data_IF_438596108850
#
_entry.id   IF_438596108850
#
_cell.length_a   1.000
_cell.length_b   1.000
_cell.length_c   1.000
_cell.angle_alpha   90.00
_cell.angle_beta   90.00
_cell.angle_gamma   90.00
#
_symmetry.space_group_name_H-M   'P 1'
#
loop_
_entity.id
_entity.type
_entity.pdbx_description
1 polymer ?
#
# COMPACT_ATOMS: atom_id res chain seq x y z
N UNK A 1 3.48 23.52 -16.97
CA UNK A 1 2.86 23.17 -15.88
C UNK A 1 2.17 23.58 -14.98
N UNK A 2 1.16 23.44 -14.74
CA UNK A 2 1.02 24.10 -13.04
C UNK A 2 0.82 23.00 -11.89
N UNK A 3 2.29 23.36 -10.81
CA UNK A 3 2.97 22.84 -9.53
C UNK A 3 1.93 22.72 -8.52
N UNK A 4 0.91 23.37 -8.77
CA UNK A 4 -0.30 23.83 -7.34
C UNK A 4 -1.44 22.83 -7.52
N UNK A 5 -1.47 22.25 -6.73
CA UNK A 5 -3.27 21.60 -6.04
C UNK A 5 -4.11 22.95 -6.22
N UNK A 6 -5.16 21.87 -7.59
CA UNK A 6 -6.51 23.00 -7.39
C UNK A 6 -6.33 22.76 -5.92
N UNK A 7 -8.27 23.74 -6.22
CA UNK A 7 -8.53 24.30 -4.98
C UNK A 7 -9.36 23.27 -4.12
N UNK A 8 -9.92 22.54 -5.51
CA UNK A 8 -10.90 21.20 -4.81
C UNK A 8 -9.87 20.18 -4.17
N UNK A 9 -8.47 20.06 -4.18
CA UNK A 9 -7.66 18.98 -3.36
C UNK A 9 -6.75 19.68 -2.47
N UNK A 10 -6.54 21.16 -2.64
CA UNK A 10 -6.26 21.88 -1.14
C UNK A 10 -7.18 21.88 -0.40
N UNK A 11 -8.71 21.88 -0.70
CA UNK A 11 -9.66 21.85 0.30
C UNK A 11 -9.48 20.16 1.57
N UNK A 12 -9.74 19.19 -0.08
CA UNK A 12 -9.42 17.55 0.23
C UNK A 12 -8.16 17.71 1.60
N UNK A 13 -7.16 17.92 1.10
CA UNK A 13 -6.08 17.80 1.70
C UNK A 13 -6.24 18.51 3.29
N UNK A 14 -6.79 19.40 3.12
CA UNK A 14 -7.04 20.23 4.61
C UNK A 14 -7.92 19.46 5.71
N UNK A 15 -8.98 19.13 4.93
CA UNK A 15 -10.16 17.70 5.64
C UNK A 15 -9.76 16.44 6.03
N UNK A 16 -8.95 16.16 4.96
CA UNK A 16 -8.46 14.96 5.42
C UNK A 16 -7.21 15.21 6.54
N UNK A 17 -6.42 16.17 6.56
CA UNK A 17 -5.63 16.31 7.33
C UNK A 17 -5.72 16.73 8.92
N UNK A 18 -7.04 17.19 8.64
CA UNK A 18 -7.74 17.72 10.53
C UNK A 18 -8.18 16.61 10.48
N UNK A 19 -8.89 15.38 10.01
CA UNK A 19 -9.42 14.45 10.54
C UNK A 19 -8.34 12.90 10.75
N UNK A 20 -7.54 13.10 9.82
CA UNK A 20 -6.11 12.10 10.28
C UNK A 20 -5.62 12.49 11.48
N UNK A 21 -5.37 13.77 11.76
CA UNK A 21 -4.61 14.27 13.55
C UNK A 21 -5.34 14.02 14.46
N UNK A 22 -6.47 14.34 13.74
CA UNK A 22 -8.04 14.25 15.14
C UNK A 22 -8.16 12.72 15.62
N UNK A 23 -8.73 11.39 14.87
CA UNK A 23 -9.25 10.25 14.58
C UNK A 23 -8.17 9.54 14.39
N UNK A 24 -7.28 9.27 13.99
CA UNK A 24 -6.46 8.22 13.34
C UNK A 24 -5.45 8.01 14.39
N UNK A 25 -4.13 9.63 14.23
CA UNK A 25 -2.92 9.85 15.00
C UNK A 25 -2.86 9.54 16.17
N UNK A 26 -3.88 9.77 17.36
CA UNK A 26 -3.66 9.11 18.57
C UNK A 26 -3.84 7.94 18.92
N UNK A 27 -3.92 6.92 17.56
CA UNK A 27 -4.18 5.50 17.95
C UNK A 27 -3.08 5.22 17.04
N UNK A 28 -1.82 5.74 16.96
CA UNK A 28 -1.34 4.88 16.04
C UNK A 28 -0.26 3.94 16.75
N UNK A 29 0.37 5.07 18.00
CA UNK A 29 0.99 3.68 18.83
C UNK A 29 0.67 2.30 19.66
N UNK A 30 -0.72 2.80 20.05
CA UNK A 30 -1.14 1.70 20.04
C UNK A 30 -1.48 0.52 19.12
N UNK A 31 -1.64 0.95 18.11
CA UNK A 31 -1.37 -0.45 16.53
C UNK A 31 -0.52 -1.17 16.93
N UNK A 32 0.55 -0.04 17.03
CA UNK A 32 2.00 -0.91 17.04
C UNK A 32 2.14 -1.63 18.04
N UNK A 33 2.06 -1.44 19.15
CA UNK A 33 2.26 -2.04 20.66
C UNK A 33 0.95 -3.17 21.15
N UNK A 34 0.03 -2.86 20.76
CA UNK A 34 -1.19 -3.44 21.32
C UNK A 34 -1.44 -5.03 21.34
N UNK A 35 -2.02 -6.10 21.80
CA UNK A 35 -1.67 -7.28 21.76
C UNK A 35 -2.70 -7.18 20.56
N UNK A 36 -2.57 -8.23 19.59
CA UNK A 36 -3.08 -8.76 18.12
C UNK A 36 -4.94 -8.54 18.15
N UNK A 37 -5.95 -9.25 19.10
CA UNK A 37 -6.83 -8.55 19.36
C UNK A 37 -7.71 -7.40 19.29
N UNK A 38 -7.01 -6.79 20.19
CA UNK A 38 -6.77 -5.40 20.13
C UNK A 38 -6.46 -4.72 19.26
N UNK A 39 -5.44 -4.59 18.60
CA UNK A 39 -4.71 -3.95 17.22
C UNK A 39 -6.26 -4.00 16.09
N UNK A 40 -6.44 -5.79 16.15
CA UNK A 40 -7.46 -5.85 15.39
C UNK A 40 -8.62 -5.46 15.27
N UNK A 41 -9.21 -5.03 16.44
CA UNK A 41 -10.68 -4.41 16.70
C UNK A 41 -10.03 -2.92 16.43
N UNK A 42 -9.27 -2.01 16.73
CA UNK A 42 -8.81 -0.60 16.59
C UNK A 42 -8.33 -0.64 15.20
N UNK A 43 -8.19 -1.41 14.08
CA UNK A 43 -7.92 -1.69 12.65
C UNK A 43 -9.03 -1.27 11.99
N UNK A 44 -10.25 -2.54 12.60
CA UNK A 44 -11.61 -2.45 12.26
C UNK A 44 -12.35 -0.78 12.62
N UNK A 45 -12.02 -0.57 13.86
CA UNK A 45 -12.92 0.83 13.80
C UNK A 45 -12.19 1.75 12.97
N UNK A 46 -10.71 1.96 12.64
CA UNK A 46 -10.52 2.58 11.55
C UNK A 46 -10.88 2.67 10.61
N UNK A 47 -11.11 1.62 10.02
CA UNK A 47 -12.07 1.42 8.59
C UNK A 47 -13.11 1.71 8.50
N UNK A 48 -13.86 1.93 9.13
CA UNK A 48 -15.02 2.58 9.89
C UNK A 48 -14.94 3.72 9.59
N UNK A 49 -14.05 4.44 10.39
CA UNK A 49 -13.72 5.92 10.80
C UNK A 49 -13.29 6.77 9.24
N UNK A 50 -12.97 5.74 8.47
CA UNK A 50 -12.17 6.28 6.67
C UNK A 50 -13.57 5.93 6.35
N UNK A 51 -14.31 5.29 5.76
CA UNK A 51 -15.74 5.24 5.36
C UNK A 51 -16.80 6.20 5.75
N UNK A 52 -16.55 6.35 6.98
CA UNK A 52 -17.75 8.39 7.42
C UNK A 52 -16.94 9.24 6.82
N UNK A 53 -15.51 8.99 6.87
CA UNK A 53 -15.16 10.14 5.98
C UNK A 53 -14.67 10.77 4.53
N UNK A 54 -15.33 9.46 4.13
CA UNK A 54 -15.32 9.42 2.55
C UNK A 54 -13.75 8.49 2.22
N UNK A 55 -12.95 8.36 2.69
CA UNK A 55 -11.67 8.28 2.50
C UNK A 55 -11.64 6.39 1.52
N UNK A 56 -12.55 5.84 1.93
CA UNK A 56 -12.33 4.39 1.21
C UNK A 56 -13.38 4.72 -0.16
N UNK A 57 -14.45 5.32 -0.30
CA UNK A 57 -14.95 5.88 -1.12
C UNK A 57 -14.08 6.24 -2.21
N UNK A 58 -13.30 7.42 -2.18
CA UNK A 58 -12.14 8.48 -2.48
C UNK A 58 -11.14 7.41 -3.20
N UNK A 59 -10.56 6.15 -2.21
CA UNK A 59 -9.76 5.31 -2.70
C UNK A 59 -9.74 4.36 -4.08
N UNK A 60 -11.28 4.18 -4.09
CA UNK A 60 -11.98 3.27 -4.99
C UNK A 60 -12.46 3.94 -6.19
N UNK A 61 -12.47 5.51 -6.06
CA UNK A 61 -12.85 6.38 -7.13
C UNK A 61 -11.59 6.36 -8.19
N UNK A 62 -11.67 7.27 -9.05
CA UNK A 62 -10.99 7.26 -10.16
C UNK A 62 -10.33 8.69 -10.24
N UNK A 63 -10.15 9.37 -9.17
CA UNK A 63 -9.22 10.58 -9.34
C UNK A 63 -7.61 10.70 -8.53
N UNK A 64 -6.12 9.75 -9.05
CA UNK A 64 -5.23 9.09 -9.06
C UNK A 64 -4.65 10.26 -7.83
N UNK A 65 -4.74 11.89 -8.35
CA UNK A 65 -4.35 12.96 -7.46
C UNK A 65 -4.76 13.10 -6.20
N UNK A 66 -6.17 13.02 -6.28
CA UNK A 66 -7.04 13.10 -5.05
C UNK A 66 -6.50 12.05 -4.10
N UNK A 67 -6.37 10.75 -4.09
CA UNK A 67 -5.97 9.37 -3.75
C UNK A 67 -4.44 9.78 -3.19
N UNK A 68 -3.21 10.02 -4.24
CA UNK A 68 -2.28 10.60 -3.48
C UNK A 68 -2.28 11.40 -2.11
N UNK A 69 -3.20 12.46 -2.63
CA UNK A 69 -3.62 13.78 -1.11
C UNK A 69 -3.89 13.09 -0.16
N UNK A 70 -4.80 12.25 -0.40
CA UNK A 70 -5.83 11.82 0.86
C UNK A 70 -4.49 10.75 1.63
N UNK A 71 -3.74 10.71 0.86
CA UNK A 71 -3.13 8.96 1.57
C UNK A 71 -1.95 9.48 2.02
N UNK A 72 -1.12 10.50 1.37
CA UNK A 72 0.01 11.64 2.32
C UNK A 72 -0.40 11.39 3.10
N UNK A 73 -1.69 12.03 4.08
CA UNK A 73 -2.12 12.69 5.08
C UNK A 73 -2.56 11.40 6.04
N UNK A 74 -2.84 10.62 5.85
CA UNK A 74 -3.09 9.26 6.27
C UNK A 74 -2.52 8.58 6.60
N UNK A 75 -1.10 8.50 5.42
CA UNK A 75 0.29 8.11 6.17
C UNK A 75 0.87 8.48 7.06
N UNK A 76 1.07 9.78 7.01
CA UNK A 76 1.46 10.83 8.31
C UNK A 76 0.65 10.55 9.00
N UNK A 77 -0.02 10.46 9.29
CA UNK A 77 -1.15 10.07 10.64
C UNK A 77 -0.85 8.69 11.08
N UNK A 78 -0.33 7.39 10.76
CA UNK A 78 -0.80 6.30 10.74
C UNK A 78 -0.18 5.33 9.55
N UNK A 79 0.46 4.87 9.10
CA UNK A 79 1.30 3.95 7.82
C UNK A 79 0.41 2.41 8.19
N UNK A 80 0.48 2.56 9.29
CA UNK A 80 -0.35 0.83 9.04
C UNK A 80 -1.98 0.83 9.05
N UNK A 81 -2.50 1.74 9.37
CA UNK A 81 -4.13 2.30 8.78
C UNK A 81 -4.05 2.82 7.30
N UNK A 82 -2.59 3.38 7.05
CA UNK A 82 -2.50 3.36 5.18
C UNK A 82 -2.55 1.90 4.34
N UNK A 83 -1.76 1.36 5.40
CA UNK A 83 -1.57 0.01 4.04
C UNK A 83 -2.41 -0.82 4.27
N UNK A 84 -3.58 -1.02 5.04
CA UNK A 84 -4.65 -2.03 5.80
C UNK A 84 -5.38 -1.33 4.52
N UNK A 85 -6.20 -0.21 4.56
CA UNK A 85 -7.13 0.80 3.59
C UNK A 85 -6.61 0.56 2.47
N UNK A 86 -5.12 0.79 1.98
CA UNK A 86 -4.57 0.10 0.75
C UNK A 86 -4.91 -1.00 0.06
N UNK A 87 -4.24 -2.32 1.20
CA UNK A 87 -4.61 -2.98 0.99
C UNK A 87 -6.42 -3.76 -0.03
N UNK A 88 -7.39 -3.09 1.10
CA UNK A 88 -8.71 -2.96 1.17
C UNK A 88 -9.27 -2.87 -0.34
N UNK A 89 -9.45 -1.10 -0.21
CA UNK A 89 -9.76 -0.20 -1.59
C UNK A 89 -9.07 -0.65 -2.32
N UNK A 90 -7.18 -0.25 -2.87
CA UNK A 90 -6.59 -0.09 -3.50
C UNK A 90 -6.40 -1.15 -4.34
N UNK A 91 -5.64 -2.05 -3.71
CA UNK A 91 -5.47 -3.43 -4.01
C UNK A 91 -6.85 -4.39 -4.66
N UNK A 92 -7.39 -4.65 -3.63
CA UNK A 92 -8.45 -5.80 -3.53
C UNK A 92 -9.73 -4.78 -4.59
N UNK A 93 -10.56 -3.67 -3.90
CA UNK A 93 -11.38 -3.02 -4.72
C UNK A 93 -11.45 -2.59 -5.49
N UNK A 94 -10.27 -2.07 -6.67
CA UNK A 94 -9.63 -1.02 -7.37
C UNK A 94 -10.10 -2.37 -8.47
N UNK A 95 -9.04 -3.49 -8.20
CA UNK A 95 -9.40 -4.43 -9.61
C UNK A 95 -10.65 -5.10 -9.65
N UNK A 96 -11.50 -5.47 -8.39
CA UNK A 96 -12.91 -5.28 -8.79
C UNK A 96 -13.55 -4.45 -9.46
N UNK A 97 -13.24 -3.63 -9.08
CA UNK A 97 -14.48 -2.55 -10.03
C UNK A 97 -13.42 -2.49 -11.61
N UNK A 98 -12.56 -2.28 -12.00
CA UNK A 98 -11.96 -2.63 -13.01
C UNK A 98 -11.86 -3.45 -13.75
N UNK A 99 -12.19 -5.09 -13.01
CA UNK A 99 -11.89 -5.93 -14.25
C UNK A 99 -13.13 -7.24 -13.69
N UNK A 100 -13.88 -6.61 -13.00
CA UNK A 100 -15.00 -7.13 -12.09
C UNK A 100 -16.34 -7.72 -13.29
N UNK A 101 -16.91 -8.55 -12.92
CA UNK A 101 -18.19 -8.53 -13.96
C UNK A 101 -19.43 -6.53 -12.88
N UNK A 102 -20.45 -6.97 -13.48
CA UNK A 102 -21.51 -6.04 -12.39
C UNK A 102 -21.76 -6.48 -11.54
N UNK A 103 -22.09 -7.91 -11.67
CA UNK A 103 -22.55 -8.57 -10.48
C UNK A 103 -21.46 -8.63 -9.18
N UNK A 104 -20.11 -8.63 -9.24
CA UNK A 104 -18.93 -8.96 -8.71
C UNK A 104 -18.89 -7.08 -8.67
N UNK A 105 -19.22 -6.32 -8.94
CA UNK A 105 -18.88 -4.82 -8.66
C UNK A 105 -20.16 -4.60 -7.12
N UNK A 106 -21.26 -5.11 -7.52
CA UNK A 106 -22.64 -4.82 -6.80
C UNK A 106 -22.24 -5.76 -5.23
N UNK A 107 -21.56 -6.63 -5.18
CA UNK A 107 -21.62 -7.24 -4.47
C UNK A 107 -20.86 -7.01 -3.42
N UNK A 108 -19.37 -6.28 -3.69
CA UNK A 108 -18.16 -5.91 -3.04
C UNK A 108 -17.91 -5.00 -2.95
N UNK A 109 -18.11 -4.24 -3.88
CA UNK A 109 -17.76 -2.64 -4.07
C UNK A 109 -19.05 -1.64 -2.76
N UNK A 110 -19.74 -1.72 -2.55
CA UNK A 110 -20.68 -1.00 -1.50
C UNK A 110 -20.36 -0.89 -0.36
N UNK A 111 -19.74 -2.97 0.35
CA UNK A 111 -19.60 -2.82 1.17
C UNK A 111 -17.86 -2.58 1.44
N UNK A 112 -17.32 -2.39 0.63
CA UNK A 112 -16.17 -2.43 0.80
C UNK A 112 -15.78 -0.42 0.94
N UNK A 113 -16.78 0.16 0.08
CA UNK A 113 -16.86 1.81 0.61
C UNK A 113 -17.32 1.94 2.05
N UNK A 114 -18.75 1.64 2.45
CA UNK A 114 -18.97 1.47 3.80
C UNK A 114 -18.28 0.85 4.85
N UNK A 115 -16.70 0.50 4.67
CA UNK A 115 -15.91 0.27 5.67
C UNK A 115 -16.73 -1.72 6.78
N UNK A 116 -17.61 -1.81 6.07
CA UNK A 116 -18.41 -3.11 6.53
C UNK A 116 -17.35 -4.39 6.06
N UNK A 117 -17.01 -4.53 5.02
CA UNK A 117 -16.23 -5.64 4.82
C UNK A 117 -14.55 -5.50 4.29
N UNK A 118 -13.82 -6.06 4.66
CA UNK A 118 -12.56 -5.71 4.45
C UNK A 118 -12.17 -6.71 3.40
N UNK A 119 -11.45 -6.02 2.17
CA UNK A 119 -10.72 -7.03 1.05
C UNK A 119 -9.02 -7.61 1.69
N UNK A 120 -8.50 -8.37 0.98
CA UNK A 120 -7.34 -8.87 1.00
C UNK A 120 -6.77 -9.18 -0.73
N UNK A 121 -5.41 -8.64 -0.85
CA UNK A 121 -4.91 -9.64 -2.02
C UNK A 121 -3.84 -10.09 -2.25
N UNK A 122 -4.11 -10.97 -2.66
CA UNK A 122 -2.87 -12.58 -1.87
C UNK A 122 -2.33 -13.56 -3.87
N UNK A 123 -1.00 -13.07 -3.63
CA UNK A 123 -0.42 -13.30 -4.91
C UNK A 123 0.73 -13.73 -4.28
N UNK A 124 1.63 -13.38 -3.54
CA UNK A 124 2.61 -13.97 -2.94
C UNK A 124 2.96 -15.12 -2.14
N UNK A 125 4.07 -16.03 -2.06
CA UNK A 125 4.04 -17.28 -2.06
C UNK A 125 5.58 -17.59 -1.07
N UNK A 126 5.70 -18.17 -0.54
CA UNK A 126 7.13 -18.46 0.46
C UNK A 126 8.45 -18.65 -0.51
N UNK A 127 8.26 -19.44 -2.10
CA UNK A 127 9.09 -18.98 -2.80
C UNK A 127 8.56 -18.39 -4.23
N UNK A 128 7.44 -17.82 -4.34
CA UNK A 128 6.65 -16.71 -5.64
C UNK A 128 6.50 -15.62 -4.67
N UNK A 129 7.63 -14.43 -4.89
CA UNK A 129 7.11 -12.93 -4.50
C UNK A 129 7.46 -12.00 -5.82
N UNK A 130 8.86 -11.71 -6.27
CA UNK A 130 8.97 -11.30 -7.51
C UNK A 130 8.86 -11.83 -8.29
N UNK A 131 8.99 -13.00 -8.70
CA UNK A 131 8.42 -13.93 -9.61
C UNK A 131 6.77 -14.98 -9.48
N UNK A 132 6.27 -14.22 -9.95
CA UNK A 132 5.00 -14.66 -9.82
C UNK A 132 4.48 -15.64 -10.86
N UNK A 133 5.15 -16.05 -11.65
CA UNK A 133 5.80 -17.44 -12.37
C UNK A 133 5.73 -18.70 -11.76
N UNK A 134 6.38 -17.90 -10.83
CA UNK A 134 6.65 -19.38 -9.66
C UNK A 134 5.88 -19.66 -8.77
N UNK A 135 4.87 -19.12 -8.84
CA UNK A 135 3.30 -19.77 -7.97
C UNK A 135 3.10 -21.19 -8.07
N UNK A 136 2.95 -21.54 -6.71
CA UNK A 136 2.69 -23.26 -6.88
C UNK A 136 1.23 -23.38 -6.89
N UNK A 137 0.35 -22.44 -6.34
CA UNK A 137 -0.95 -22.23 -6.35
C UNK A 137 -1.50 -22.69 -7.82
N UNK A 138 -2.66 -23.71 -7.32
CA UNK A 138 -3.47 -24.48 -8.85
C UNK A 138 -4.81 -23.70 -8.30
N UNK A 139 -5.92 -23.81 -9.66
CA UNK A 139 -7.30 -24.07 -9.49
C UNK A 139 -7.64 -25.10 -10.92
N UNK A 140 -7.90 -25.83 -10.37
CA UNK A 140 -8.43 -27.18 -11.39
C UNK A 140 -10.02 -27.31 -11.73
N UNK A 141 -10.13 -27.48 -13.12
CA UNK A 141 -11.62 -27.53 -12.85
C UNK A 141 -12.34 -28.63 -13.07
N UNK A 142 -13.48 -28.99 -12.00
CA UNK A 142 -13.87 -30.43 -11.57
C UNK A 142 -14.99 -30.31 -11.63
N UNK A 143 -16.03 -30.74 -12.66
CA UNK A 143 -17.50 -31.22 -12.87
C UNK A 143 -18.53 -29.31 -12.94
N UNK A 144 -17.66 -28.96 -13.61
CA UNK A 144 -18.05 -27.54 -13.79
C UNK A 144 -17.93 -26.82 -12.92
N UNK A 145 -16.71 -27.02 -11.62
CA UNK A 145 -16.49 -25.78 -10.58
C UNK A 145 -15.01 -25.91 -11.07
N UNK A 146 -14.46 -24.39 -10.10
CA UNK A 146 -13.29 -24.38 -9.79
C UNK A 146 -12.84 -24.94 -8.30
N UNK A 147 -11.56 -25.65 -8.04
CA UNK A 147 -11.12 -26.38 -7.08
C UNK A 147 -9.73 -25.68 -6.31
N UNK A 148 -9.31 -24.93 -6.05
CA UNK A 148 -8.20 -24.19 -5.51
C UNK A 148 -7.71 -24.80 -4.44
N UNK A 149 -6.35 -24.90 -4.53
CA UNK A 149 -5.44 -25.26 -3.45
C UNK A 149 -3.68 -24.92 -3.99
N UNK A 150 -3.32 -24.70 -2.61
CA UNK A 150 -1.84 -23.75 -2.49
C UNK A 150 -1.99 -23.07 -1.66
N UNK A 151 -1.02 -22.43 -1.01
CA UNK A 151 -0.81 -21.16 -0.01
C UNK A 151 -0.23 -20.28 -0.26
N UNK A 152 -0.67 -18.95 0.07
CA UNK A 152 -0.21 -17.47 -0.21
C UNK A 152 0.62 -17.03 1.33
N UNK A 153 1.65 -16.64 1.08
CA UNK A 153 2.14 -15.66 2.28
C UNK A 153 2.15 -14.43 2.43
N UNK A 154 2.43 -13.80 3.31
CA UNK A 154 2.34 -12.44 3.80
C UNK A 154 1.15 -11.72 3.23
N UNK A 155 0.29 -12.05 3.39
CA UNK A 155 -1.26 -11.59 2.95
C UNK A 155 -1.84 -10.38 3.72
N UNK A 156 -1.03 -9.47 3.25
CA UNK A 156 -1.97 -8.17 4.56
C UNK A 156 -3.74 -8.29 4.31
N UNK A 157 -3.95 -7.64 5.42
CA UNK A 157 -5.12 -8.16 6.48
C UNK A 157 -5.88 -9.19 6.15
N UNK A 158 -5.33 -10.07 5.72
CA UNK A 158 -5.90 -11.77 5.75
C UNK A 158 -6.63 -12.03 7.19
N UNK A 159 -6.01 -11.76 8.98
CA UNK A 159 -6.58 -11.93 9.82
C UNK A 159 -7.72 -10.93 9.77
N UNK A 160 -8.31 -10.29 9.29
CA UNK A 160 -9.27 -9.17 9.46
C UNK A 160 -10.46 -9.05 7.74
N UNK A 161 -10.17 -9.84 6.85
CA UNK A 161 -10.20 -9.90 5.48
C UNK A 161 -11.94 -10.79 5.37
N UNK A 162 -12.74 -10.56 4.52
CA UNK A 162 -14.21 -10.84 4.59
C UNK A 162 -13.63 -12.00 3.36
N UNK A 163 -13.14 -11.10 2.18
CA UNK A 163 -13.12 -12.01 1.02
C UNK A 163 -10.94 -11.64 0.67
N UNK A 164 -11.16 -12.31 -0.40
CA UNK A 164 -9.84 -12.12 -0.78
C UNK A 164 -9.66 -12.63 -2.50
N UNK A 165 -8.98 -11.57 -3.20
CA UNK A 165 -8.49 -11.96 -4.51
C UNK A 165 -6.83 -12.77 -4.75
N UNK A 166 -7.22 -14.67 -5.20
CA UNK A 166 -6.14 -15.14 -5.14
C UNK A 166 -5.39 -15.43 -6.71
N UNK A 167 -4.50 -15.22 -6.92
CA UNK A 167 -4.02 -15.60 -7.76
C UNK A 167 -3.39 -17.08 -8.10
N UNK A 168 -4.20 -17.60 -9.24
CA UNK A 168 -3.86 -19.48 -9.33
C UNK A 168 -3.25 -19.91 -10.82
N UNK A 169 -2.66 -20.48 -10.75
CA UNK A 169 -2.83 -21.52 -12.08
C UNK A 169 -3.87 -22.21 -12.52
N UNK A 170 -4.47 -21.63 -13.82
CA UNK A 170 -5.71 -22.50 -14.31
C UNK A 170 -5.12 -23.44 -15.50
N UNK A 171 -3.81 -22.87 -16.30
CA UNK A 171 -3.41 -23.91 -17.13
C UNK A 171 -1.55 -23.54 -17.78
N UNK A 172 -0.77 -23.83 -17.06
CA UNK A 172 0.53 -24.03 -16.84
C UNK A 172 1.61 -23.94 -17.93
N UNK A 173 0.53 -24.46 -18.67
CA UNK A 173 1.22 -24.82 -20.31
C UNK A 173 1.04 -23.37 -21.30
N UNK A 174 0.41 -22.53 -20.95
CA UNK A 174 0.21 -21.61 -21.74
C UNK A 174 1.03 -20.24 -21.13
N UNK A 175 1.75 -20.76 -20.22
CA UNK A 175 2.36 -19.63 -19.66
C UNK A 175 2.15 -18.31 -18.81
N UNK A 176 2.39 -17.59 -17.85
CA UNK A 176 2.27 -16.69 -16.44
C UNK A 176 1.34 -16.02 -17.69
N UNK A 177 1.09 -15.42 -18.37
CA UNK A 177 0.44 -14.28 -18.97
C UNK A 177 -1.36 -14.69 -19.28
N UNK A 178 -0.84 -15.50 -19.76
CA UNK A 178 -2.39 -16.58 -20.54
C UNK A 178 -3.02 -17.67 -19.56
N UNK A 179 -1.99 -17.94 -18.58
CA UNK A 179 -2.30 -19.72 -17.82
C UNK A 179 -2.70 -18.82 -16.36
N UNK A 180 -2.34 -17.67 -16.02
CA UNK A 180 -2.95 -17.48 -14.48
C UNK A 180 -4.39 -16.50 -14.52
N UNK A 181 -5.07 -16.96 -13.44
CA UNK A 181 -6.50 -16.54 -13.46
C UNK A 181 -6.41 -15.95 -12.08
N UNK A 182 -7.25 -14.65 -11.59
CA UNK A 182 -7.50 -13.74 -10.38
C UNK A 182 -9.07 -14.38 -9.52
N UNK A 183 -8.91 -15.16 -8.85
CA UNK A 183 -10.34 -15.82 -8.25
C UNK A 183 -10.77 -14.75 -6.65
N UNK A 184 -12.51 -14.64 -7.17
CA UNK A 184 -12.38 -14.01 -5.47
C UNK A 184 -12.80 -15.07 -4.76
N UNK A 185 -12.49 -14.76 -3.42
CA UNK A 185 -12.43 -16.23 -2.33
C UNK A 185 -13.31 -15.51 -1.21
N UNK A 186 -14.27 -16.47 -0.89
CA UNK A 186 -14.94 -15.43 0.03
C UNK A 186 -14.78 -16.32 1.67
N UNK A 187 -14.16 -16.19 2.71
CA UNK A 187 -13.80 -15.86 3.82
C UNK A 187 -14.97 -17.62 4.58
N UNK A 188 -16.26 -17.29 4.27
CA UNK A 188 -16.78 -18.07 4.53
C UNK A 188 -17.40 -19.69 3.91
N UNK A 189 -16.58 -19.63 2.42
CA UNK A 189 -16.61 -20.93 2.53
C UNK A 189 -15.72 -21.85 2.89
N UNK A 190 -16.22 -23.21 2.77
CA UNK A 190 -15.48 -24.81 3.45
C UNK A 190 -13.66 -24.06 2.69
N UNK A 191 -13.03 -24.96 2.75
CA UNK A 191 -11.38 -24.85 2.15
C UNK A 191 -10.46 -23.63 2.91
N UNK A 192 -11.15 -22.68 3.38
CA UNK A 192 -9.97 -21.52 3.41
C UNK A 192 -9.47 -21.82 5.12
N UNK A 193 -8.28 -21.37 5.00
CA UNK A 193 -7.94 -21.14 6.61
C UNK A 193 -6.65 -19.88 6.58
N UNK A 194 -7.17 -19.36 7.49
CA UNK A 194 -6.29 -17.64 7.87
C UNK A 194 -5.06 -18.51 9.19
N UNK A 195 -3.88 -18.51 8.47
CA UNK A 195 -2.51 -18.58 9.95
C UNK A 195 -2.62 -17.89 10.75
N UNK A 196 -1.85 -18.09 11.36
CA UNK A 196 -1.34 -17.32 12.75
C UNK A 196 -0.83 -14.79 12.01
N UNK A 197 -1.30 -14.75 12.90
CA UNK A 197 -0.81 -13.10 12.36
C UNK A 197 0.78 -13.76 12.27
N UNK A 198 1.76 -12.86 11.20
CA UNK A 198 3.14 -12.68 11.41
C UNK A 198 3.75 -11.68 12.33
N UNK A 199 4.77 -11.55 12.55
CA UNK A 199 5.53 -10.14 12.95
C UNK A 199 6.17 -10.09 12.17
N UNK A 200 5.99 -8.41 12.04
CA UNK A 200 6.55 -7.46 11.32
C UNK A 200 7.07 -6.70 12.06
N UNK A 201 8.60 -6.47 11.12
CA UNK A 201 9.45 -5.23 11.55
C UNK A 201 8.77 -3.72 12.13
N UNK A 202 7.93 -3.47 10.50
CA UNK A 202 7.10 -2.10 11.24
C UNK A 202 5.70 -2.58 10.19
N UNK A 203 4.65 -1.76 10.34
CA UNK A 203 3.76 -1.55 9.83
C UNK A 203 2.66 -2.71 11.03
N UNK A 204 2.92 -2.81 12.07
CA UNK A 204 2.17 -4.14 12.98
C UNK A 204 1.12 -3.69 13.16
N UNK A 205 0.39 -2.76 13.11
CA UNK A 205 -1.46 -2.16 13.27
C UNK A 205 -1.71 -3.15 11.94
N UNK A 206 -0.81 -3.72 10.82
CA UNK A 206 -1.92 -3.61 9.55
C UNK A 206 -1.63 -5.33 9.50
N UNK A 207 -2.25 -5.94 9.81
CA UNK A 207 -2.30 -7.58 10.42
C UNK A 207 -1.92 -8.38 8.98
N UNK A 208 -1.05 -9.21 9.19
CA UNK A 208 -0.18 -10.04 8.09
C UNK A 208 -0.45 -11.41 8.17
N UNK A 209 -1.25 -12.23 7.32
CA UNK A 209 -0.37 -13.70 7.97
C UNK A 209 -0.70 -14.75 6.32
N UNK A 210 -0.51 -15.93 6.65
CA UNK A 210 -0.79 -17.02 5.35
C UNK A 210 -2.00 -17.04 5.27
N UNK A 211 -2.48 -17.76 3.88
CA UNK A 211 -3.92 -17.88 3.69
C UNK A 211 -3.47 -19.21 3.00
N UNK A 212 -4.11 -20.66 3.50
CA UNK A 212 -4.39 -21.70 3.10
C UNK A 212 -5.59 -22.26 2.21
N UNK A 213 -5.82 -22.62 1.18
CA UNK A 213 -7.07 -23.01 -0.06
C UNK A 213 -6.64 -24.81 0.13
N UNK A 214 -7.52 -25.54 0.83
CA UNK A 214 -7.59 -26.60 0.53
C UNK A 214 -9.09 -27.52 -0.15
N UNK A 215 -8.12 -27.64 -1.47
CA UNK A 215 -9.74 -27.77 -1.95
C UNK A 215 -11.08 -27.46 -1.95
N UNK A 216 -10.78 -25.85 -1.79
CA UNK A 216 -12.01 -24.41 -1.81
C UNK A 216 -12.66 -24.56 -3.41
N UNK A 217 -13.59 -24.85 -3.05
CA UNK A 217 -14.60 -25.07 -4.21
C UNK A 217 -15.47 -23.51 -4.99
N UNK A 218 -15.58 -23.37 -5.75
CA UNK A 218 -16.19 -21.42 -6.48
C UNK A 218 -16.60 -22.42 -7.86
N UNK A 219 -17.74 -21.54 -8.16
CA UNK A 219 -18.59 -21.17 -9.46
C UNK A 219 -17.49 -20.60 -10.42
N UNK A 220 -17.85 -20.72 -11.98
CA UNK A 220 -17.42 -19.39 -12.70
C UNK A 220 -17.42 -18.26 -12.04
N UNK A 221 -17.96 -17.42 -11.59
CA UNK A 221 -18.72 -16.39 -10.93
C UNK A 221 -17.30 -16.06 -9.84
N UNK A 222 -16.93 -16.67 -9.61
CA UNK A 222 -15.50 -16.37 -8.91
C UNK A 222 -14.44 -15.56 -9.81
N UNK A 223 -14.19 -16.31 -10.96
CA UNK A 223 -13.06 -15.84 -11.66
C UNK A 223 -13.17 -14.13 -12.20
N UNK A 224 -12.32 -13.54 -11.61
CA UNK A 224 -12.46 -12.06 -11.95
C UNK A 224 -12.83 -11.82 -13.29
N UNK A 225 -14.12 -11.17 -13.40
CA UNK A 225 -14.63 -10.71 -14.93
C UNK A 225 -14.65 -11.68 -15.80
N UNK A 226 -14.72 -12.71 -15.34
CA UNK A 226 -15.71 -14.19 -16.08
C UNK A 226 -15.03 -15.01 -16.87
N UNK A 227 -13.63 -14.81 -17.27
CA UNK A 227 -12.88 -15.29 -18.44
C UNK A 227 -11.88 -15.62 -17.48
N UNK A 228 -11.00 -17.39 -17.89
CA UNK A 228 -10.06 -17.73 -16.75
C UNK A 228 -8.53 -17.33 -17.87
N UNK A 229 -7.78 -16.77 -17.36
CA UNK A 229 -6.19 -16.17 -17.87
C UNK A 229 -6.62 -15.04 -17.88
N UNK A 230 -5.37 -14.04 -18.16
CA UNK A 230 -4.68 -13.02 -17.60
C UNK A 230 -4.62 -12.15 -16.79
N UNK A 231 -4.84 -12.69 -15.69
CA UNK A 231 -4.94 -12.76 -14.41
C UNK A 231 -3.60 -12.33 -13.68
N UNK A 232 -2.42 -12.50 -14.49
CA UNK A 232 -1.02 -11.98 -14.20
C UNK A 232 -0.83 -10.44 -14.78
N UNK A 233 -1.80 -10.14 -15.90
CA UNK A 233 -1.45 -8.65 -17.14
C UNK A 233 -2.56 -8.03 -15.95
N UNK A 234 -3.77 -8.90 -15.23
CA UNK A 234 -4.67 -7.91 -14.38
C UNK A 234 -3.81 -7.41 -12.98
N UNK A 235 -3.24 -8.63 -12.58
CA UNK A 235 -1.99 -8.16 -11.14
C UNK A 235 -1.06 -6.89 -11.53
N UNK A 236 -0.20 -6.82 -12.72
CA UNK A 236 0.36 -5.88 -13.62
C UNK A 236 0.11 -4.56 -13.04
N UNK A 237 -1.55 -4.47 -13.97
CA UNK A 237 -2.27 -3.23 -13.66
C UNK A 237 -2.53 -2.71 -12.64
N UNK A 238 -2.91 -3.32 -11.41
CA UNK A 238 -3.63 -3.45 -9.89
C UNK A 238 -2.03 -2.91 -9.47
N UNK A 239 -0.62 -3.50 -9.59
CA UNK A 239 0.34 -2.72 -9.13
C UNK A 239 0.63 -1.27 -9.26
N UNK A 240 0.05 -1.11 -10.55
CA UNK A 240 0.56 0.32 -11.00
C UNK A 240 -0.60 1.77 -9.96
N UNK A 241 -1.65 1.04 -9.45
CA UNK A 241 -2.18 1.80 -8.28
C UNK A 241 -1.88 1.82 -7.67
N UNK A 242 -1.27 0.51 -6.82
CA UNK A 242 -0.52 0.38 -5.41
C UNK A 242 0.89 0.73 -5.46
N UNK A 243 1.48 0.69 -6.13
CA UNK A 243 2.86 1.68 -6.43
C UNK A 243 2.84 2.95 -6.16
N UNK A 244 1.82 3.68 -7.06
CA UNK A 244 0.81 4.96 -6.60
C UNK A 244 0.96 5.70 -5.10
N UNK A 245 0.01 4.34 -4.59
CA UNK A 245 -0.75 4.38 -3.19
C UNK A 245 0.39 4.82 -2.51
N UNK A 246 1.76 3.24 -2.79
CA UNK A 246 3.17 3.25 -1.79
C UNK A 246 4.12 4.69 -1.84
N UNK A 247 4.36 5.27 -3.00
CA UNK A 247 4.47 6.40 -3.06
C UNK A 247 3.90 7.46 -2.29
N UNK A 248 2.94 7.73 -2.17
CA UNK A 248 2.07 8.79 -1.16
C UNK A 248 2.01 8.49 -0.36
N UNK A 249 2.21 7.13 0.32
CA UNK A 249 3.00 6.85 1.82
C UNK A 249 4.05 6.77 1.80
N UNK A 250 5.08 6.77 1.42
CA UNK A 250 6.69 6.85 1.75
C UNK A 250 6.56 8.80 1.73
N UNK A 251 5.97 9.49 1.19
CA UNK A 251 5.82 10.94 1.19
C UNK A 251 5.23 11.32 2.78
N UNK A 252 4.21 10.35 3.32
CA UNK A 252 3.74 11.03 4.30
C UNK A 252 4.27 10.44 5.58
N UNK A 253 5.08 9.07 5.23
CA UNK A 253 6.24 9.07 6.27
C UNK A 253 7.30 10.31 6.79
N UNK A 254 7.59 10.65 5.48
CA UNK A 254 8.60 11.72 5.44
C UNK A 254 8.06 12.99 6.08
N UNK A 255 6.98 13.58 5.73
CA UNK A 255 6.51 14.62 6.11
C UNK A 255 6.29 14.53 7.91
N UNK A 256 5.96 13.11 8.61
CA UNK A 256 5.73 12.66 9.92
C UNK A 256 7.26 13.06 10.93
N UNK A 257 8.19 12.31 10.13
CA UNK A 257 9.86 12.41 10.40
C UNK A 257 9.63 13.74 10.86
N UNK A 258 10.01 14.75 9.79
CA UNK A 258 10.44 15.74 9.27
C UNK A 258 9.26 16.51 10.29
N UNK A 259 8.25 16.41 11.16
CA UNK A 259 7.53 16.93 12.55
C UNK A 259 8.39 16.90 13.25
N UNK A 260 8.36 15.64 13.58
CA UNK A 260 8.60 15.24 15.22
C UNK A 260 10.27 15.88 14.76
N UNK A 261 10.94 15.83 14.13
CA UNK A 261 12.27 15.94 13.92
C UNK A 261 12.64 17.79 14.24
N UNK A 262 11.99 18.41 13.84
CA UNK A 262 11.43 19.82 14.09
C UNK A 262 11.00 20.05 15.09
N UNK A 263 9.84 19.50 15.78
CA UNK A 263 9.43 19.82 17.19
C UNK A 263 10.67 19.56 18.09
N UNK A 264 11.07 18.26 18.07
CA UNK A 264 11.99 17.84 18.80
C UNK A 264 13.67 19.12 18.57
N UNK A 265 14.16 19.47 17.54
CA UNK A 265 14.83 20.36 17.55
C UNK A 265 14.59 21.68 18.02
N UNK A 266 13.29 21.89 17.63
CA UNK A 266 12.99 23.73 18.72
C UNK A 266 13.04 23.30 20.34
N UNK A 267 12.55 22.15 20.58
CA UNK A 267 12.51 21.93 22.70
C UNK A 267 13.78 21.21 22.88
N UNK A 268 14.44 20.63 22.70
CA UNK A 268 15.87 20.29 22.95
C UNK A 268 16.87 21.44 23.07
N UNK A 269 17.21 20.92 24.49
CA UNK A 269 18.52 21.76 24.52
C UNK A 269 19.91 21.18 24.49
N UNK A 270 20.86 21.92 24.03
CA UNK A 270 22.62 21.39 24.26
C UNK A 270 23.84 22.67 23.82
N UNK A 271 24.63 22.12 25.00
CA UNK A 271 25.67 23.27 25.32
C UNK A 271 24.31 25.06 25.20
N UNK A 272 23.12 24.93 25.82
CA UNK A 272 23.12 26.38 26.19
C UNK A 272 21.92 26.80 25.39
N UNK A 273 21.83 26.39 24.24
CA UNK A 273 20.44 26.38 23.23
C UNK A 273 19.97 25.22 22.53
N UNK A 274 18.78 25.49 22.23
CA UNK A 274 18.04 24.67 21.54
C UNK A 274 19.05 23.86 20.33
N UNK A 275 18.67 22.37 20.06
CA UNK A 275 19.73 22.14 18.73
C UNK A 275 19.54 22.33 17.26
N UNK A 276 18.25 23.04 16.95
CA UNK A 276 18.12 23.61 15.61
C UNK A 276 18.87 24.62 15.69
N UNK A 277 19.36 25.28 15.99
CA UNK A 277 20.88 26.51 16.51
C UNK A 277 22.04 25.46 15.55
N UNK A 278 22.14 24.09 15.59
CA UNK A 278 23.23 23.98 15.24
C UNK A 278 23.27 23.51 13.87
N UNK A 279 24.51 23.96 13.22
CA UNK A 279 24.47 23.72 11.14
C UNK A 279 24.24 22.21 11.28
N UNK A 280 24.95 21.27 11.54
CA UNK A 280 24.86 19.77 11.51
C UNK A 280 23.47 19.20 11.82
N UNK A 281 22.82 20.06 12.82
CA UNK A 281 21.17 19.81 12.75
C UNK A 281 20.46 20.44 11.65
N UNK A 282 20.69 21.65 11.69
CA UNK A 282 20.02 22.16 10.14
C UNK A 282 20.07 21.73 9.01
N UNK A 283 21.30 21.29 9.06
CA UNK A 283 22.10 20.85 7.54
C UNK A 283 20.75 19.05 7.31
N UNK A 284 20.68 18.61 8.64
CA UNK A 284 19.78 16.81 8.21
C UNK A 284 18.53 17.58 7.81
N UNK A 285 17.77 18.69 8.80
CA UNK A 285 16.43 19.29 8.29
C UNK A 285 16.40 19.31 7.26
N UNK A 286 17.41 20.26 6.37
CA UNK A 286 17.45 20.68 5.06
C UNK A 286 17.47 19.86 4.10
N UNK A 287 17.94 18.18 4.41
CA UNK A 287 17.86 17.26 3.68
C UNK A 287 16.52 16.54 3.68
N UNK A 288 16.19 16.30 4.73
CA UNK A 288 14.71 15.89 4.93
C UNK A 288 13.95 16.45 3.95
N UNK A 289 13.88 17.98 4.00
CA UNK A 289 12.73 18.52 3.14
C UNK A 289 12.78 18.37 1.89
N UNK A 290 13.88 18.74 1.54
CA UNK A 290 14.45 18.57 -0.13
C UNK A 290 13.92 17.30 -0.49
N UNK A 291 14.54 16.11 0.06
CA UNK A 291 14.26 14.72 -0.26
C UNK A 291 12.36 14.49 -0.19
N UNK A 292 11.62 14.61 0.66
CA UNK A 292 10.53 14.71 0.98
C UNK A 292 9.50 15.68 -0.33
N UNK A 293 9.84 16.88 -0.43
CA UNK A 293 8.74 17.45 -1.51
C UNK A 293 9.84 17.27 -2.98
N UNK A 294 10.98 16.71 -3.18
CA UNK A 294 11.09 15.91 -4.24
C UNK A 294 9.94 15.20 -4.80
N UNK A 295 10.13 14.22 -3.59
CA UNK A 295 9.36 12.92 -3.25
C UNK A 295 7.90 13.14 -4.29
N UNK A 296 7.31 13.99 -3.12
CA UNK A 296 5.95 14.71 -3.69
C UNK A 296 5.53 15.34 -5.05
N UNK A 297 6.49 16.13 -5.53
CA UNK A 297 6.48 16.50 -6.98
C UNK A 297 6.50 15.15 -7.71
N UNK A 298 7.08 14.33 -7.72
CA UNK A 298 7.19 13.13 -8.37
C UNK A 298 6.15 12.26 -8.44
N UNK A 299 5.55 12.20 -7.44
CA UNK A 299 4.08 11.50 -6.70
C UNK A 299 2.80 12.00 -7.83
N UNK A 300 2.98 13.14 -7.96
CA UNK A 300 2.16 14.26 -8.18
C UNK A 300 2.09 14.64 -9.70
N UNK A 301 3.25 14.33 -10.21
CA UNK A 301 3.31 14.33 -11.33
C UNK A 301 3.00 13.01 -12.30
N UNK A 302 2.96 11.90 -11.42
CA UNK A 302 2.91 10.45 -11.99
C UNK A 302 1.24 10.22 -11.73
N UNK A 303 0.88 10.94 -10.69
CA UNK A 303 -0.75 10.80 -10.60
C UNK A 303 -1.42 11.83 -11.40
N UNK A 304 -0.71 12.62 -12.14
CA UNK A 304 -1.53 13.64 -13.16
C UNK A 304 -1.12 12.86 -14.06
N UNK A 305 -0.02 12.33 -14.77
CA UNK A 305 0.17 11.47 -15.39
C UNK A 305 -0.90 10.20 -16.34
N UNK A 306 -1.31 9.57 -14.59
CA UNK A 306 -2.20 8.43 -15.18
C UNK A 306 -3.77 9.03 -14.90
N UNK A 307 -3.87 10.23 -14.69
CA UNK A 307 -5.26 11.15 -14.89
C UNK A 307 -5.77 11.78 -16.65
N UNK A 308 -4.31 11.83 -17.01
CA UNK A 308 -4.38 12.52 -18.61
C UNK A 308 -4.18 11.19 -19.45
N UNK A 309 -4.12 9.63 -18.79
CA UNK A 309 -3.83 8.63 -19.57
C UNK A 309 -2.54 8.63 -20.41
N UNK A 310 -1.44 9.32 -19.97
CA UNK A 310 -0.11 9.98 -20.79
C UNK A 310 0.67 8.24 -20.68
N UNK A 311 0.39 8.03 -21.76
CA UNK A 311 1.58 6.29 -22.47
C UNK A 311 2.88 6.44 -21.35
N UNK A 312 2.99 7.04 -20.64
CA UNK A 312 4.48 7.29 -19.94
C UNK A 312 4.50 6.97 -18.61
N UNK A 313 2.70 6.93 -18.02
CA UNK A 313 2.44 7.14 -16.51
C UNK A 313 3.29 6.06 -15.93
N UNK A 314 3.26 4.38 -16.34
CA UNK A 314 3.88 3.67 -15.59
C UNK A 314 5.09 3.65 -15.29
N UNK A 315 5.87 4.12 -16.36
CA UNK A 315 7.24 4.30 -15.93
C UNK A 315 7.53 5.51 -14.55
N UNK A 316 6.36 6.75 -14.59
CA UNK A 316 6.59 7.98 -14.10
C UNK A 316 6.44 6.97 -12.55
N UNK A 317 4.79 6.49 -12.27
CA UNK A 317 5.18 5.92 -11.12
C UNK A 317 6.18 5.08 -10.68
N UNK A 318 6.61 3.66 -11.23
CA UNK A 318 7.88 3.26 -11.15
C UNK A 318 9.06 4.38 -10.78
N UNK A 319 9.29 5.15 -10.95
CA UNK A 319 10.42 6.24 -10.81
C UNK A 319 9.54 7.21 -9.57
N UNK A 320 8.30 7.89 -9.48
CA UNK A 320 7.81 7.99 -8.09
C UNK A 320 8.19 6.87 -6.86
N UNK A 321 7.90 5.94 -7.50
CA UNK A 321 7.65 5.11 -6.00
C UNK A 321 9.10 4.32 -5.71
N UNK A 322 10.41 4.28 -6.44
CA UNK A 322 11.55 4.03 -6.30
C UNK A 322 12.31 4.73 -5.48
N UNK A 323 12.02 6.09 -5.82
CA UNK A 323 12.55 7.06 -5.09
C UNK A 323 11.69 7.45 -3.60
N UNK A 324 10.77 8.00 -3.67
CA UNK A 324 10.18 8.25 -2.22
C UNK A 324 10.18 7.06 -1.39
N UNK A 325 10.50 5.30 -1.75
CA UNK A 325 10.38 4.81 -0.57
C UNK A 325 11.85 4.69 -0.07
N UNK A 326 13.11 4.80 -1.28
CA UNK A 326 14.44 5.06 -0.67
C UNK A 326 14.52 6.24 0.11
N UNK A 327 14.22 7.75 -0.44
CA UNK A 327 13.98 8.84 0.45
C UNK A 327 13.05 8.49 1.91
N UNK A 328 12.36 8.09 1.74
CA UNK A 328 11.59 7.95 3.04
C UNK A 328 12.48 6.78 3.77
N UNK A 329 13.20 6.05 4.22
CA UNK A 329 14.02 5.28 4.09
C UNK A 329 15.68 6.60 5.11
N UNK A 330 15.70 6.45 4.04
CA UNK A 330 16.91 8.16 4.62
C UNK A 330 16.45 8.73 5.24
N UNK A 331 15.25 9.67 4.90
CA UNK A 331 15.01 10.51 5.76
C UNK A 331 14.66 10.30 7.09
N UNK A 332 13.73 9.06 7.48
CA UNK A 332 13.89 8.51 8.62
C UNK A 332 15.09 8.28 9.95
N UNK A 333 15.72 7.92 8.91
CA UNK A 333 17.57 7.11 9.15
C UNK A 333 17.78 8.82 10.54
N UNK A 334 17.47 10.19 9.25
CA UNK A 334 18.25 11.41 9.96
C UNK A 334 17.08 11.48 10.76
N UNK A 335 15.72 11.77 10.98
CA UNK A 335 15.14 11.97 11.61
C UNK A 335 15.70 11.18 13.50
N UNK A 336 15.49 10.09 13.26
CA UNK A 336 16.00 9.13 14.28
C UNK A 336 17.85 10.14 14.61
N UNK A 337 18.46 10.21 13.80
CA UNK A 337 19.75 10.68 14.31
C UNK A 337 19.83 12.29 14.66
N UNK A 338 19.03 12.86 14.64
CA UNK A 338 18.34 14.23 15.08
C UNK A 338 17.74 14.40 16.49
N UNK A 339 17.08 12.75 17.00
CA UNK A 339 16.45 12.70 18.62
C UNK A 339 17.75 12.05 19.20
N UNK A 340 19.02 11.87 18.67
CA UNK A 340 20.17 11.07 19.07
C UNK A 340 19.47 9.97 20.16
N UNK A 341 19.94 9.46 21.18
CA UNK A 341 19.92 8.46 21.99
C UNK A 341 18.28 8.43 22.35
N UNK A 342 17.16 9.31 22.05
CA UNK A 342 15.95 9.19 22.35
C UNK A 342 15.51 8.22 21.27
N UNK A 343 15.52 8.95 19.83
CA UNK A 343 15.80 8.30 18.63
C UNK A 343 15.54 6.85 18.57
N UNK A 344 16.66 6.19 19.24
CA UNK A 344 16.92 4.70 19.11
C UNK A 344 15.93 3.83 20.34
N UNK A 345 15.26 4.34 21.17
CA UNK A 345 14.39 4.11 22.14
C UNK A 345 12.78 3.74 21.36
N UNK A 346 12.52 2.03 21.96
CA UNK A 346 10.98 1.36 21.65
C UNK A 346 10.40 2.25 21.62
N UNK A 347 8.79 2.13 21.11
CA UNK A 347 7.52 3.48 21.07
C UNK A 347 8.19 4.67 20.89
N UNK A 348 9.34 5.40 20.71
CA UNK A 348 9.30 6.55 19.74
C UNK A 348 8.55 6.94 18.58
N UNK A 349 7.78 7.83 18.08
CA UNK A 349 7.12 7.91 16.42
C UNK A 349 8.45 7.47 16.03
N UNK A 350 9.38 8.16 16.50
CA UNK A 350 10.50 8.44 14.74
C UNK A 350 10.85 7.04 14.95
N UNK A 351 10.94 5.73 15.97
CA UNK A 351 11.71 4.87 15.57
C UNK A 351 10.73 4.09 14.86
N UNK A 352 9.45 4.10 15.46
CA UNK A 352 8.40 3.41 14.37
C UNK A 352 8.33 3.75 13.18
N UNK A 353 8.41 5.20 12.84
CA UNK A 353 8.29 5.41 11.40
C UNK A 353 9.65 5.38 10.09
N UNK A 354 10.58 4.82 11.49
CA UNK A 354 11.74 4.02 10.77
C UNK A 354 11.50 2.57 10.13
N UNK A 355 10.84 2.06 10.93
CA UNK A 355 10.52 0.55 10.80
C UNK A 355 9.47 0.56 9.55
N UNK A 356 9.12 1.66 9.69
CA UNK A 356 7.35 1.39 8.64
C UNK A 356 8.09 1.94 7.55
N UNK A 357 8.24 2.90 7.14
CA UNK A 357 9.29 3.39 5.85
C UNK A 357 10.00 2.06 5.03
N UNK A 358 10.65 1.24 5.76
CA UNK A 358 11.40 0.14 5.06
C UNK A 358 10.43 -1.01 4.03
N UNK A 359 9.17 -1.12 4.29
CA UNK A 359 8.13 -1.74 3.91
C UNK A 359 8.10 -1.54 2.08
N UNK A 360 7.98 0.18 2.15
CA UNK A 360 7.95 0.41 0.57
C UNK A 360 9.20 0.14 -0.43
N UNK A 361 10.19 -0.61 0.12
CA UNK A 361 11.26 -0.82 -0.84
C UNK A 361 11.08 -2.18 -1.10
N UNK A 362 10.30 -3.00 -0.40
CA UNK A 362 10.61 -4.31 -0.72
C UNK A 362 9.07 -4.55 -0.87
N UNK A 363 8.29 -4.25 -0.59
CA UNK A 363 6.70 -4.52 -1.24
C UNK A 363 5.87 -3.99 -2.92
N UNK A 364 5.28 -4.70 -2.99
CA UNK A 364 4.37 -4.38 -4.63
C UNK A 364 5.24 -4.17 -5.70
N UNK A 365 6.31 -5.16 -5.99
CA UNK A 365 8.03 -5.01 -6.71
C UNK A 365 8.82 -3.94 -5.81
N UNK A 366 10.19 -4.90 -6.19
CA UNK A 366 11.04 -4.01 -5.08
C UNK A 366 11.52 -3.29 -5.74
N UNK A 367 12.37 -2.33 -5.02
CA UNK A 367 13.47 -1.01 -5.73
C UNK A 367 14.28 -1.74 -7.17
N UNK A 368 14.67 -3.21 -7.18
CA UNK A 368 15.39 -3.66 -8.40
C UNK A 368 14.09 -3.81 -9.38
N UNK A 369 12.80 -4.15 -9.23
CA UNK A 369 12.40 -4.74 -9.98
C UNK A 369 11.52 -3.36 -10.39
N UNK A 370 11.08 -2.17 -9.79
CA UNK A 370 11.30 -0.85 -10.54
C UNK A 370 12.47 -0.54 -11.37
N UNK A 371 13.66 -0.56 -10.89
CA UNK A 371 14.93 -0.29 -11.72
C UNK A 371 14.82 -0.54 -12.90
N UNK A 372 15.05 -2.12 -12.87
CA UNK A 372 14.86 -2.94 -13.88
C UNK A 372 13.65 -2.15 -15.14
N UNK A 373 12.51 -1.95 -14.43
CA UNK A 373 11.35 -1.71 -15.77
C UNK A 373 11.28 -0.34 -15.94
N UNK A 374 12.16 0.75 -15.21
CA UNK A 374 12.44 2.06 -15.55
C UNK A 374 13.96 1.68 -16.61
N UNK A 375 15.00 1.07 -16.32
CA UNK A 375 16.10 1.01 -17.32
C UNK A 375 15.63 0.15 -18.83
N UNK A 376 14.44 -0.50 -18.80
CA UNK A 376 13.72 -1.20 -20.18
C UNK A 376 13.54 -0.46 -20.81
N UNK A 377 12.36 0.82 -20.49
CA UNK A 377 11.39 1.61 -21.02
C UNK A 377 12.86 2.82 -21.19
N UNK A 378 13.54 3.10 -20.63
CA UNK A 378 15.17 3.86 -21.55
C UNK A 378 15.38 3.54 -22.55
N UNK A 379 15.76 2.09 -22.21
CA UNK A 379 16.37 1.55 -23.76
C UNK A 379 15.16 1.56 -25.12
N UNK A 380 14.12 1.12 -24.56
CA UNK A 380 13.10 0.99 -25.77
C UNK A 380 13.09 2.27 -26.03
N UNK A 381 12.61 3.48 -25.43
CA UNK A 381 12.78 5.01 -26.00
C UNK A 381 13.57 5.14 -26.46
N UNK A 382 15.42 5.22 -26.26
CA UNK A 382 16.26 5.79 -27.13
C UNK A 382 17.36 4.65 -27.76
N UNK A 383 16.47 3.68 -27.97
CA UNK A 383 17.11 3.17 -29.32
C UNK A 383 17.07 3.89 -30.12
N UNK A 384 18.04 4.04 -31.15
CA UNK A 384 18.30 4.46 -32.44
C UNK A 384 18.01 4.17 -33.47
N UNK A 385 17.37 4.76 -34.29
CA UNK A 385 16.52 4.01 -35.59
C UNK A 385 17.42 3.40 -36.47
#
# INVERSE_FOLDING_TARGET
>A
MDYELSDAHKTLQARMGRFCREEIAPGAALLDEAPREEAAARMKGNMEKLARAGYLELALGDDPLGKCVAGEELARACPATFLAAMSSATAFGRAVKRFGTDGQREAHLPTLAAGQRIGAFACTEAEAGSDLGGTATTAEKKDGRWVLSGEKDLVTNAPLADAFLVLAWTERTAGPEEGMTLFLVDRSVEGIRVGPEVETMGLRGAPTAALRLENYEVGEDAVLGSAAGGGYGQVRLIMQEVNLALAAMSVGIGMACMEESTRHAKARKAFGKPIGLFEGVGAKLAIMFTFNDLGRMMTCRAAWGVAQGEPESAVLVSCAKLFTSEAAGKIAGLAMQVHGGHGYLKGTAVERLYRDARFAEVAWGTSEMQRAFIAKDSLDRFRSP
#
